data_IF_902267984221
#
_entry.id   IF_902267984221
#
_cell.length_a   1.000
_cell.length_b   1.000
_cell.length_c   1.000
_cell.angle_alpha   90.00
_cell.angle_beta   90.00
_cell.angle_gamma   90.00
#
_symmetry.space_group_name_H-M   'P 1'
#
loop_
_entity.id
_entity.type
_entity.pdbx_description
1 polymer ?
#
# COMPACT_ATOMS: atom_id res chain seq x y z
N UNK A 1 -13.72 -42.08 -19.80
CA UNK A 1 -14.05 -40.24 -19.00
C UNK A 1 -14.81 -40.20 -17.67
N UNK A 2 -13.75 -39.12 -17.30
CA UNK A 2 -14.26 -39.25 -15.78
C UNK A 2 -13.47 -38.23 -14.75
N UNK A 3 -11.82 -38.20 -14.80
CA UNK A 3 -11.22 -37.37 -14.10
C UNK A 3 -11.39 -35.89 -14.15
N UNK A 4 -11.38 -35.07 -14.84
CA UNK A 4 -12.42 -33.78 -14.37
C UNK A 4 -13.34 -33.26 -13.52
N UNK A 5 -14.36 -34.31 -13.82
CA UNK A 5 -15.33 -34.17 -12.98
C UNK A 5 -14.86 -34.54 -11.82
N UNK A 6 -14.63 -35.76 -11.08
CA UNK A 6 -13.78 -36.11 -10.09
C UNK A 6 -13.20 -35.27 -9.49
N UNK A 7 -12.43 -34.44 -9.76
CA UNK A 7 -11.45 -33.37 -9.49
C UNK A 7 -12.32 -32.25 -8.93
N UNK A 8 -13.03 -31.94 -10.13
CA UNK A 8 -14.08 -30.33 -9.96
C UNK A 8 -15.16 -31.09 -8.46
N UNK A 9 -15.51 -32.38 -8.40
CA UNK A 9 -16.32 -32.40 -7.36
C UNK A 9 -15.50 -32.40 -5.89
N UNK A 10 -14.57 -33.13 -6.21
CA UNK A 10 -13.63 -33.14 -4.89
C UNK A 10 -12.95 -31.39 -4.17
N UNK A 11 -12.93 -30.34 -5.57
CA UNK A 11 -12.42 -29.06 -5.17
C UNK A 11 -13.93 -28.38 -4.49
N UNK A 12 -14.94 -28.86 -5.35
CA UNK A 12 -16.04 -28.12 -4.09
C UNK A 12 -16.68 -28.31 -2.97
N UNK A 13 -16.48 -29.54 -2.69
CA UNK A 13 -16.66 -30.33 -1.24
C UNK A 13 -15.37 -29.87 -0.28
N UNK A 14 -14.29 -29.48 -0.86
CA UNK A 14 -12.74 -28.97 0.39
C UNK A 14 -13.46 -27.77 0.06
N UNK A 15 -13.79 -27.10 -0.37
CA UNK A 15 -14.42 -25.34 -0.55
C UNK A 15 -15.41 -25.30 0.14
N UNK A 16 -16.91 -26.35 0.42
CA UNK A 16 -17.54 -25.85 1.02
C UNK A 16 -17.41 -26.25 2.30
N UNK A 17 -16.27 -27.10 2.62
CA UNK A 17 -15.66 -27.57 4.21
C UNK A 17 -15.36 -26.89 4.61
N UNK A 18 -14.37 -25.98 4.27
CA UNK A 18 -13.08 -24.52 4.56
C UNK A 18 -14.35 -23.73 4.86
N UNK A 19 -15.43 -23.02 4.01
CA UNK A 19 -16.10 -22.02 4.60
C UNK A 19 -17.46 -22.54 5.17
N UNK A 20 -17.45 -23.16 5.55
CA UNK A 20 -18.47 -23.77 6.60
C UNK A 20 -17.45 -23.58 8.22
N UNK A 21 -16.26 -24.30 7.91
CA UNK A 21 -15.76 -24.03 9.34
C UNK A 21 -15.20 -22.78 9.88
N UNK A 22 -15.05 -21.58 8.96
CA UNK A 22 -14.87 -20.15 8.75
C UNK A 22 -16.38 -19.55 9.46
N UNK A 23 -17.61 -19.67 8.76
CA UNK A 23 -18.25 -18.78 8.75
C UNK A 23 -19.64 -19.62 9.07
N UNK A 24 -19.93 -21.32 9.32
CA UNK A 24 -20.80 -22.41 9.62
C UNK A 24 -21.92 -21.86 8.79
N UNK A 25 -22.15 -23.30 9.06
CA UNK A 25 -23.55 -23.85 8.33
C UNK A 25 -24.64 -23.06 6.69
N UNK A 26 -24.43 -21.60 7.72
CA UNK A 26 -25.05 -20.39 7.38
C UNK A 26 -24.02 -19.34 6.32
N UNK A 27 -22.83 -20.34 6.00
CA UNK A 27 -21.34 -19.08 5.18
C UNK A 27 -22.31 -18.23 4.17
N UNK A 28 -23.03 -18.63 3.23
CA UNK A 28 -23.61 -17.94 1.97
C UNK A 28 -23.74 -16.83 2.11
N UNK A 29 -24.11 -16.30 3.07
CA UNK A 29 -24.58 -15.00 3.36
C UNK A 29 -23.90 -14.42 4.83
N UNK A 30 -22.91 -15.24 5.56
CA UNK A 30 -22.34 -14.28 6.28
C UNK A 30 -21.02 -13.71 5.91
N UNK A 31 -20.89 -12.49 6.43
CA UNK A 31 -19.79 -11.47 5.85
C UNK A 31 -18.71 -11.97 6.11
N UNK A 32 -18.30 -13.20 6.99
CA UNK A 32 -17.37 -13.86 7.58
C UNK A 32 -16.60 -14.85 6.31
N UNK A 33 -17.32 -15.22 5.77
CA UNK A 33 -17.40 -15.43 4.05
C UNK A 33 -16.80 -14.81 3.23
N UNK A 34 -16.65 -13.67 3.16
CA UNK A 34 -16.52 -12.96 2.17
C UNK A 34 -15.11 -12.87 1.81
N UNK A 35 -14.70 -12.13 0.49
CA UNK A 35 -13.39 -12.31 -0.37
C UNK A 35 -12.37 -11.53 0.73
N UNK A 36 -12.56 -10.76 1.20
CA UNK A 36 -11.89 -9.28 1.94
C UNK A 36 -11.10 -10.23 3.36
N UNK A 37 -12.19 -11.36 3.90
CA UNK A 37 -11.80 -11.97 5.05
C UNK A 37 -10.63 -13.15 4.93
N UNK A 38 -10.18 -13.60 3.63
CA UNK A 38 -9.37 -14.21 3.14
C UNK A 38 -8.15 -13.33 2.43
N UNK A 39 -8.89 -12.59 2.00
CA UNK A 39 -7.87 -11.91 0.70
C UNK A 39 -7.59 -10.70 1.29
N UNK A 40 -6.48 -10.49 2.38
CA UNK A 40 -6.01 -9.47 3.22
C UNK A 40 -4.68 -8.67 2.28
N UNK A 41 -4.89 -7.59 2.67
CA UNK A 41 -2.91 -6.79 1.87
C UNK A 41 -2.44 -6.43 2.92
N UNK A 42 -1.03 -6.80 3.40
CA UNK A 42 -0.14 -6.66 4.83
C UNK A 42 0.69 -5.72 3.95
N UNK A 43 0.48 -4.71 4.70
CA UNK A 43 1.64 -3.98 4.65
C UNK A 43 2.92 -3.86 5.37
N UNK A 44 3.40 -4.67 5.25
CA UNK A 44 4.39 -5.24 6.23
C UNK A 44 6.15 -4.21 6.09
N UNK A 45 6.36 -3.91 7.09
CA UNK A 45 7.75 -3.18 7.04
C UNK A 45 9.06 -4.16 6.87
N UNK A 46 10.10 -3.93 6.73
CA UNK A 46 10.86 -4.83 6.11
C UNK A 46 12.17 -5.23 7.49
N UNK A 47 11.68 -4.25 8.67
CA UNK A 47 12.45 -4.62 10.43
C UNK A 47 11.11 -5.94 10.38
N UNK A 48 10.18 -5.68 10.57
CA UNK A 48 9.17 -6.92 10.65
C UNK A 48 8.96 -8.08 10.12
N UNK A 49 9.25 -7.55 9.08
CA UNK A 49 9.25 -9.54 8.30
C UNK A 49 10.96 -9.91 8.37
N UNK A 50 12.14 -9.31 8.59
CA UNK A 50 13.50 -9.36 9.09
C UNK A 50 13.47 -10.07 10.34
N UNK A 51 12.63 -9.33 11.09
CA UNK A 51 12.97 -9.97 12.74
C UNK A 51 11.82 -11.09 12.93
N UNK A 52 10.70 -11.67 11.43
CA UNK A 52 9.95 -13.10 11.74
C UNK A 52 8.82 -12.72 12.80
N UNK A 53 8.41 -11.45 12.64
CA UNK A 53 6.97 -11.11 13.52
C UNK A 53 5.82 -11.03 12.72
N UNK A 54 4.78 -10.93 13.24
CA UNK A 54 3.36 -11.31 12.29
C UNK A 54 3.25 -9.74 11.75
N UNK A 55 2.45 -10.15 10.20
CA UNK A 55 2.11 -8.54 9.78
C UNK A 55 1.02 -8.27 10.80
N UNK A 56 1.29 -6.51 10.45
CA UNK A 56 0.52 -5.98 11.08
C UNK A 56 0.93 -5.55 12.76
N UNK A 57 2.48 -5.86 12.97
CA UNK A 57 2.81 -5.64 14.33
C UNK A 57 3.45 -4.55 14.39
N UNK A 58 2.48 -3.97 15.62
CA UNK A 58 3.27 -2.53 15.93
C UNK A 58 5.20 -2.75 16.56
N UNK A 59 5.45 -0.86 16.04
CA UNK A 59 5.12 0.35 15.43
C UNK A 59 4.77 0.21 14.09
N UNK A 60 5.48 -0.29 13.47
CA UNK A 60 6.17 -0.06 11.96
C UNK A 60 5.48 -0.44 10.75
N UNK A 61 4.30 -1.11 11.47
CA UNK A 61 3.50 -1.85 10.12
C UNK A 61 2.15 -1.21 10.61
N UNK A 62 1.56 -1.15 9.12
CA UNK A 62 0.09 -0.25 9.10
C UNK A 62 -0.90 -1.48 9.22
N UNK A 63 -1.80 -1.45 10.07
CA UNK A 63 -3.25 -2.78 9.99
C UNK A 63 -3.38 -2.78 8.79
N UNK A 64 -3.60 -4.55 8.55
CA UNK A 64 -4.38 -4.73 7.16
C UNK A 64 -5.22 -4.63 6.45
N UNK A 65 -5.61 -4.17 5.46
CA UNK A 65 -6.69 -4.12 4.58
C UNK A 65 -7.10 -5.44 4.18
N UNK A 66 -8.19 -5.42 4.24
CA UNK A 66 -9.23 -6.61 2.79
C UNK A 66 -8.64 -6.02 1.36
N UNK A 67 -8.58 -6.70 0.68
CA UNK A 67 -8.33 -6.57 -0.75
C UNK A 67 -9.25 -6.97 -1.35
N UNK A 68 -10.12 -6.36 -2.31
CA UNK A 68 -10.60 -6.61 -3.45
C UNK A 68 -9.85 -7.49 -4.78
N UNK A 69 -10.34 -8.41 -6.03
CA UNK A 69 -9.91 -8.11 -6.79
C UNK A 69 -8.77 -9.83 -6.38
N UNK A 70 -8.40 -9.72 -7.67
CA UNK A 70 -7.20 -10.90 -7.85
C UNK A 70 -6.07 -11.07 -8.61
N UNK A 71 -4.96 -12.28 -9.15
CA UNK A 71 -3.85 -11.79 -10.19
C UNK A 71 -4.68 -11.31 -11.16
N UNK A 72 -5.91 -11.74 -11.82
CA UNK A 72 -6.28 -11.66 -13.19
C UNK A 72 -7.54 -10.38 -13.33
N UNK A 73 -7.73 -9.86 -12.22
CA UNK A 73 -8.47 -8.74 -12.17
C UNK A 73 -7.43 -7.26 -12.44
N UNK A 74 -8.32 -6.76 -13.05
CA UNK A 74 -7.61 -4.91 -13.30
C UNK A 74 -7.21 -4.81 -11.78
N UNK A 75 -7.94 -4.74 -10.55
CA UNK A 75 -7.63 -4.57 -9.16
C UNK A 75 -6.93 -5.43 -8.79
N UNK A 76 -5.36 -5.34 -9.39
CA UNK A 76 -4.45 -6.68 -9.21
C UNK A 76 -3.65 -6.11 -7.51
N UNK A 77 -4.46 -8.16 -7.52
CA UNK A 77 -4.12 -8.75 -5.97
C UNK A 77 -3.60 -9.73 -5.70
N UNK A 78 -2.33 -10.27 -6.40
CA UNK A 78 -2.12 -11.31 -6.72
C UNK A 78 -1.87 -12.22 -5.23
N UNK A 79 -2.83 -13.52 -4.88
CA UNK A 79 -2.41 -14.23 -3.99
C UNK A 79 -0.62 -15.06 -4.25
N UNK A 80 0.12 -15.44 -3.33
CA UNK A 80 1.00 -16.04 -3.26
C UNK A 80 0.83 -17.71 -3.55
N UNK A 81 -0.03 -18.18 -3.27
CA UNK A 81 -0.25 -19.62 -3.71
C UNK A 81 -2.14 -19.96 -3.59
N UNK A 82 -2.48 -21.01 -3.79
CA UNK A 82 -3.90 -21.47 -3.69
C UNK A 82 -4.53 -21.55 -2.09
N UNK A 83 -3.29 -22.11 -1.34
CA UNK A 83 -3.61 -22.36 0.28
C UNK A 83 -3.63 -20.93 1.18
N UNK A 84 -2.45 -19.88 0.49
CA UNK A 84 -2.77 -18.81 1.23
C UNK A 84 -3.23 -17.65 0.25
N UNK A 85 -4.67 -17.10 0.71
CA UNK A 85 -5.09 -16.27 -0.47
C UNK A 85 -4.92 -14.78 0.15
N UNK A 86 -3.57 -14.66 1.14
CA UNK A 86 -3.55 -13.37 0.88
C UNK A 86 -2.88 -12.42 0.19
N UNK A 87 -3.42 -11.52 -0.21
CA UNK A 87 -2.57 -10.55 -1.41
C UNK A 87 -1.32 -9.98 -1.10
N UNK A 88 -0.58 -11.04 -1.02
CA UNK A 88 0.52 -10.05 -0.93
C UNK A 88 2.28 -10.51 -2.18
N UNK A 89 1.60 -11.19 -2.58
CA UNK A 89 2.73 -11.35 -4.13
C UNK A 89 2.81 -10.12 -4.40
N UNK A 90 1.60 -9.47 -5.52
CA UNK A 90 1.87 -8.64 -6.13
C UNK A 90 0.35 -7.51 -5.81
N UNK A 91 1.03 -6.55 -6.18
CA UNK A 91 -0.97 -5.11 -5.38
C UNK A 91 -0.25 -3.64 -6.23
N UNK A 92 -1.19 -3.20 -6.16
CA UNK A 92 -1.52 -2.10 -6.73
C UNK A 92 -0.28 -0.88 -6.15
N UNK A 93 0.41 -0.49 -6.32
CA UNK A 93 1.02 0.55 -5.85
C UNK A 93 1.03 2.26 -5.76
N UNK A 94 -0.05 2.58 -6.94
CA UNK A 94 -0.43 4.05 -7.05
C UNK A 94 -1.58 4.09 -8.32
N UNK A 95 -2.21 4.79 -7.95
CA UNK A 95 -3.20 5.25 -9.25
C UNK A 95 -3.49 6.65 -9.51
N UNK A 96 -3.04 6.74 -10.55
CA UNK A 96 -3.26 8.14 -10.95
C UNK A 96 -4.06 8.38 -11.98
N UNK A 97 -4.44 9.56 -12.35
CA UNK A 97 -5.72 9.75 -13.29
C UNK A 97 -5.30 11.55 -13.37
N UNK A 98 -4.80 11.84 -15.02
CA UNK A 98 -4.90 12.64 -15.45
C UNK A 98 -6.19 13.10 -16.59
N UNK A 99 -6.43 14.18 -16.30
CA UNK A 99 -7.04 15.16 -18.00
C UNK A 99 -6.31 16.09 -18.31
N UNK A 100 -6.10 15.38 -19.74
CA UNK A 100 -5.21 16.51 -20.63
C UNK A 100 -5.64 17.22 -21.43
N UNK A 101 -7.30 17.68 -20.85
CA UNK A 101 -7.71 19.15 -21.36
C UNK A 101 -7.23 20.31 -20.29
N UNK A 102 -7.32 19.71 -18.91
CA UNK A 102 -6.37 20.73 -17.94
C UNK A 102 -5.79 19.95 -17.08
N UNK A 103 -4.33 20.05 -17.18
CA UNK A 103 -3.81 19.68 -16.15
C UNK A 103 -3.74 20.36 -14.39
N UNK A 104 -4.25 21.49 -14.98
CA UNK A 104 -4.10 22.80 -13.80
C UNK A 104 -5.44 22.28 -12.86
N UNK A 105 -6.14 21.45 -13.18
CA UNK A 105 -7.83 21.14 -12.28
C UNK A 105 -7.36 20.42 -11.46
N UNK A 106 -7.90 20.58 -10.51
CA UNK A 106 -7.27 19.99 -8.96
C UNK A 106 -8.77 18.38 -9.19
N UNK A 107 -9.73 18.94 -9.08
CA UNK A 107 -11.35 18.06 -9.57
C UNK A 107 -10.79 16.97 -10.30
N UNK A 108 -10.43 16.92 -11.36
CA UNK A 108 -9.85 16.22 -12.95
C UNK A 108 -8.87 15.23 -12.37
N UNK A 109 -7.99 15.84 -12.31
CA UNK A 109 -6.60 15.42 -11.99
C UNK A 109 -6.82 14.51 -10.49
N UNK A 110 -6.11 13.06 -10.59
CA UNK A 110 -6.51 12.18 -8.94
C UNK A 110 -4.81 11.61 -9.03
N UNK A 111 -4.47 11.47 -7.68
CA UNK A 111 -3.47 10.42 -7.24
C UNK A 111 -3.86 9.74 -5.62
N UNK A 112 -3.11 8.18 -5.76
CA UNK A 112 -3.44 8.14 -4.49
C UNK A 112 -2.23 6.73 -4.48
N UNK A 113 -1.97 6.89 -3.07
CA UNK A 113 -0.69 5.59 -3.03
C UNK A 113 -1.25 4.68 -1.72
N UNK A 114 -0.58 3.64 -1.75
CA UNK A 114 -1.20 2.49 -0.13
C UNK A 114 -1.05 3.03 0.98
N UNK A 115 0.13 4.03 1.12
CA UNK A 115 0.57 4.27 2.59
C UNK A 115 0.63 5.45 2.20
N UNK A 116 1.14 6.58 3.25
CA UNK A 116 1.64 8.05 2.78
C UNK A 116 2.19 8.47 2.53
N UNK A 117 2.86 9.75 2.53
CA UNK A 117 4.15 10.53 1.52
C UNK A 117 5.16 10.74 2.29
N UNK A 118 5.10 10.03 3.25
CA UNK A 118 6.27 10.01 4.71
C UNK A 118 6.56 8.60 4.77
N UNK A 119 8.18 8.23 4.76
CA UNK A 119 8.43 7.11 5.06
C UNK A 119 9.05 7.05 6.24
N UNK A 120 9.25 7.66 7.47
CA UNK A 120 8.86 7.84 8.88
C UNK A 120 7.96 7.72 9.84
N UNK A 121 8.08 6.55 10.40
CA UNK A 121 7.46 5.79 11.06
C UNK A 121 6.43 6.70 11.92
N UNK A 122 6.47 7.88 12.21
CA UNK A 122 6.04 8.43 13.58
C UNK A 122 5.56 9.68 12.73
N UNK A 123 5.40 9.86 11.63
CA UNK A 123 5.09 11.02 10.48
C UNK A 123 2.86 10.82 10.47
N UNK A 124 2.51 12.02 10.67
CA UNK A 124 1.61 12.26 10.58
C UNK A 124 0.93 11.41 8.71
N UNK A 125 1.90 11.94 8.23
CA UNK A 125 1.69 11.02 6.71
C UNK A 125 2.61 9.91 6.27
N UNK A 126 3.05 8.89 7.36
CA UNK A 126 3.46 7.41 7.19
C UNK A 126 2.67 6.54 6.44
N UNK A 127 0.57 6.82 6.83
CA UNK A 127 -0.12 6.00 6.75
C UNK A 127 -1.71 6.50 5.92
N UNK A 128 -1.63 8.32 6.13
CA UNK A 128 -3.02 8.92 5.97
C UNK A 128 -3.28 8.61 4.80
N UNK A 129 -2.83 7.81 4.09
CA UNK A 129 -3.81 7.53 2.74
C UNK A 129 -4.71 6.15 2.79
N UNK A 130 -4.11 5.30 3.23
CA UNK A 130 -4.14 3.84 3.55
C UNK A 130 -5.41 3.35 3.23
N UNK A 131 -6.17 4.61 4.20
CA UNK A 131 -8.15 4.01 4.08
C UNK A 131 -8.69 4.34 2.70
N UNK A 132 -8.23 5.59 2.24
CA UNK A 132 -8.72 5.42 0.81
C UNK A 132 -8.20 5.17 -0.03
N UNK A 133 -6.81 4.66 -0.38
CA UNK A 133 -6.63 3.27 -0.97
C UNK A 133 -7.02 2.24 -0.94
N UNK A 134 -7.48 1.97 0.27
CA UNK A 134 -8.53 0.27 0.47
C UNK A 134 -9.79 0.46 -0.13
N UNK A 135 -10.34 1.49 -0.29
CA UNK A 135 -11.75 2.16 -0.64
C UNK A 135 -12.29 2.32 -1.83
N UNK A 136 -10.60 2.46 -2.63
CA UNK A 136 -10.38 2.79 -4.26
C UNK A 136 -10.97 4.69 -4.23
N UNK A 137 -11.19 5.29 -2.77
CA UNK A 137 -10.84 6.64 -3.17
C UNK A 137 -9.42 7.45 -3.48
N UNK A 138 -9.74 8.57 -4.26
CA UNK A 138 -8.35 9.47 -4.62
C UNK A 138 -8.28 10.59 -3.76
N UNK A 139 -6.94 11.46 -3.99
CA UNK A 139 -6.57 12.66 -3.92
C UNK A 139 -6.52 13.76 -5.06
N UNK A 140 -6.58 14.75 -5.05
CA UNK A 140 -6.90 15.69 -6.01
C UNK A 140 -5.09 16.56 -6.09
N UNK A 141 -4.52 15.68 -7.19
CA UNK A 141 -3.03 16.76 -7.70
C UNK A 141 -3.56 18.07 -7.85
N UNK A 142 -2.91 18.90 -7.13
CA UNK A 142 -2.78 20.53 -7.36
C UNK A 142 -1.80 20.88 -7.54
N UNK A 143 -1.74 21.33 -8.99
CA UNK A 143 -0.45 22.14 -9.23
C UNK A 143 -0.67 23.26 -9.75
N UNK A 144 -1.50 24.11 -9.93
CA UNK A 144 -1.52 25.49 -9.93
C UNK A 144 -0.71 26.48 -9.09
N UNK A 145 0.37 27.19 -9.14
CA UNK A 145 1.23 27.46 -8.16
C UNK A 145 0.46 28.44 -6.64
N UNK A 146 -0.36 28.96 -7.16
CA UNK A 146 -1.23 29.80 -5.82
C UNK A 146 -2.31 28.86 -5.20
N UNK A 147 -2.80 27.46 -5.94
CA UNK A 147 -3.44 27.04 -5.17
C UNK A 147 -2.61 26.04 -4.61
N UNK A 148 -1.28 25.73 -4.81
CA UNK A 148 -0.35 24.71 -3.84
C UNK A 148 0.88 25.71 -3.02
N UNK A 149 0.23 27.09 -2.75
CA UNK A 149 0.41 28.00 -1.69
C UNK A 149 -0.40 28.12 -0.92
N UNK A 150 -1.92 28.05 -1.37
CA UNK A 150 -2.69 28.42 -0.52
C UNK A 150 -2.85 26.83 0.61
N UNK A 151 -2.58 25.31 0.11
CA UNK A 151 -2.91 24.06 0.56
C UNK A 151 -1.27 23.89 1.32
N UNK A 152 -0.49 24.71 0.78
CA UNK A 152 0.75 24.22 1.69
C UNK A 152 0.65 24.38 3.05
N UNK A 153 0.84 23.17 4.45
CA UNK A 153 0.97 22.98 5.38
C UNK A 153 2.22 23.57 5.96
N UNK A 154 3.23 23.41 5.25
CA UNK A 154 4.69 23.81 5.32
C UNK A 154 5.25 24.20 4.18
N UNK A 155 6.11 25.13 4.32
CA UNK A 155 7.22 25.55 3.16
C UNK A 155 8.58 25.56 3.73
N UNK A 156 9.52 24.90 2.89
CA UNK A 156 11.46 24.91 3.10
C UNK A 156 11.72 25.67 1.76
N UNK A 157 12.48 26.91 2.47
CA UNK A 157 13.47 27.53 1.46
C UNK A 157 14.68 27.21 1.13
N UNK A 158 14.92 26.65 0.42
CA UNK A 158 16.87 25.69 0.07
C UNK A 158 17.77 27.56 -0.08
N UNK A 159 18.49 27.75 0.79
CA UNK A 159 19.69 28.88 0.33
C UNK A 159 20.62 28.09 -0.35
N UNK A 160 21.84 28.73 -0.77
CA UNK A 160 22.85 28.17 -1.21
C UNK A 160 23.90 28.68 0.11
N UNK A 161 24.84 27.86 0.28
CA UNK A 161 25.83 27.60 1.22
C UNK A 161 26.53 28.81 1.19
N UNK A 162 26.59 29.64 2.51
CA UNK A 162 27.80 30.48 2.48
C UNK A 162 29.37 29.70 2.10
N UNK A 163 29.83 30.37 1.34
CA UNK A 163 31.17 29.65 0.91
C UNK A 163 31.99 29.90 1.69
N UNK A 164 32.59 28.96 2.34
CA UNK A 164 33.52 28.68 3.32
C UNK A 164 34.50 29.82 3.57
N UNK A 165 34.74 30.62 4.00
CA UNK A 165 36.19 31.46 3.90
C UNK A 165 37.26 30.32 4.60
N UNK A 166 37.89 30.91 3.04
CA UNK A 166 39.14 30.14 3.55
C UNK A 166 39.93 30.11 4.93
N UNK A 167 39.78 29.43 5.42
CA UNK A 167 40.72 29.05 6.80
C UNK A 167 42.12 28.76 6.33
N UNK A 168 42.59 29.35 6.19
CA UNK A 168 44.07 29.06 5.98
C UNK A 168 44.63 27.68 6.88
N UNK A 169 44.55 25.96 6.30
CA UNK A 169 44.71 25.28 7.41
C UNK A 169 46.49 24.97 7.11
N UNK A 170 47.55 25.77 7.34
CA UNK A 170 48.89 25.15 7.13
C UNK A 170 48.85 24.05 8.17
N UNK A 171 48.68 23.12 6.72
CA UNK A 171 49.35 21.81 7.77
C UNK A 171 50.86 21.55 8.05
N UNK A 172 50.94 21.10 9.33
CA UNK A 172 51.95 21.25 10.12
C UNK A 172 52.84 20.34 9.38
N UNK A 173 53.47 20.02 8.32
CA UNK A 173 53.93 18.54 8.06
C UNK A 173 54.87 17.64 9.21
N UNK A 174 54.54 17.22 9.71
CA UNK A 174 55.60 16.40 10.76
C UNK A 174 56.87 15.74 10.52
N UNK A 175 57.88 16.40 11.12
CA UNK A 175 59.10 15.87 10.92
C UNK A 175 59.57 14.46 10.90
N UNK A 176 60.48 13.92 10.55
CA UNK A 176 60.75 12.07 9.84
C UNK A 176 60.90 11.20 11.19
#
# INVERSE_FOLDING_TARGET
AGGRDAAVNAAVRAASSRLRGVAGDGWQTSPKASWGRFHTCHLVHPLTKNLGLPPGSAPFDVPSVEAAGDTNTIMQAAVKSLADFTATSSNVSMRVVFSLADLGNPGTNRIISPLGQSGQFNSPHYADQTKLWANGATRPIITREEAVREAAVATMVFRKAKTPSASTSTRSVCPE
#
